data_IF_395233465327
#
_entry.id   IF_395233465327
#
_cell.length_a   1.000
_cell.length_b   1.000
_cell.length_c   1.000
_cell.angle_alpha   90.00
_cell.angle_beta   90.00
_cell.angle_gamma   90.00
#
_symmetry.space_group_name_H-M   'P 1'
#
loop_
_entity.id
_entity.type
_entity.pdbx_description
1 polymer ?
#
# COMPACT_ATOMS: atom_id res chain seq x y z
N UNK A 1 -7.03 -44.94 60.96
CA UNK A 1 -6.45 -44.31 59.77
C UNK A 1 -4.95 -45.22 59.08
N UNK A 2 -5.19 -45.73 57.83
CA UNK A 2 -5.21 -46.08 56.73
C UNK A 2 -4.39 -44.96 56.48
N UNK A 3 -3.48 -44.68 55.55
CA UNK A 3 -3.35 -46.27 54.36
C UNK A 3 -1.63 -45.81 54.29
N UNK A 4 -1.08 -46.93 53.71
CA UNK A 4 -0.11 -47.34 52.76
C UNK A 4 1.43 -46.73 51.77
N UNK A 5 2.18 -47.46 52.52
CA UNK A 5 3.42 -46.97 51.42
C UNK A 5 3.09 -47.29 50.50
N UNK A 6 3.40 -46.49 48.96
CA UNK A 6 3.60 -46.44 47.50
C UNK A 6 5.06 -46.11 46.87
N UNK A 7 5.87 -47.05 46.52
CA UNK A 7 6.86 -46.90 45.34
C UNK A 7 6.74 -46.16 44.83
N UNK A 8 7.58 -44.64 44.52
CA UNK A 8 7.77 -43.69 43.98
C UNK A 8 9.21 -44.37 42.92
N UNK A 9 8.18 -45.30 41.54
CA UNK A 9 9.05 -45.49 40.51
C UNK A 9 9.77 -44.33 39.74
N UNK A 10 11.12 -44.57 40.20
CA UNK A 10 12.23 -43.72 39.52
C UNK A 10 11.64 -44.07 38.07
N UNK A 11 10.85 -43.23 37.05
CA UNK A 11 10.97 -43.04 36.02
C UNK A 11 12.19 -42.37 35.49
N UNK A 12 12.89 -43.94 34.36
CA UNK A 12 14.18 -43.25 33.31
C UNK A 12 14.33 -41.58 33.10
N UNK A 13 15.32 -41.11 33.94
CA UNK A 13 16.05 -40.06 33.09
C UNK A 13 16.79 -40.84 31.53
N UNK A 14 16.06 -40.41 30.81
CA UNK A 14 16.61 -40.61 29.63
C UNK A 14 17.25 -39.28 29.01
N UNK A 15 18.73 -39.47 28.59
CA UNK A 15 19.30 -38.14 28.18
C UNK A 15 18.82 -38.03 26.65
N UNK A 16 18.25 -36.68 27.07
CA UNK A 16 17.97 -35.85 25.64
C UNK A 16 19.46 -36.03 24.99
N UNK A 17 19.59 -36.73 24.38
CA UNK A 17 20.38 -36.46 22.65
C UNK A 17 20.03 -35.43 22.25
N UNK A 18 20.59 -33.79 21.96
CA UNK A 18 20.05 -33.04 20.96
C UNK A 18 21.04 -33.93 19.92
N UNK A 19 20.20 -33.97 18.81
CA UNK A 19 21.29 -34.89 17.50
C UNK A 19 22.08 -32.97 17.11
N UNK A 20 23.36 -33.55 17.34
CA UNK A 20 24.52 -32.37 17.05
C UNK A 20 24.53 -32.57 15.57
N UNK A 21 23.64 -31.79 14.31
CA UNK A 21 23.51 -32.06 13.03
C UNK A 21 23.03 -30.92 12.52
N UNK A 22 24.43 -29.83 12.59
CA UNK A 22 24.37 -28.45 11.69
C UNK A 22 24.59 -29.05 10.67
N UNK A 23 23.48 -28.32 9.76
CA UNK A 23 23.77 -28.67 8.16
C UNK A 23 24.43 -27.50 7.75
N UNK A 24 25.86 -27.56 7.68
CA UNK A 24 26.47 -26.78 6.70
C UNK A 24 26.10 -25.94 5.47
N UNK A 25 25.84 -25.13 5.27
CA UNK A 25 25.61 -24.61 3.79
C UNK A 25 23.74 -23.47 3.95
N UNK A 26 23.96 -22.74 5.00
CA UNK A 26 23.27 -21.22 4.77
C UNK A 26 23.61 -20.73 3.61
N UNK A 27 23.00 -20.81 2.26
CA UNK A 27 23.34 -19.94 1.42
C UNK A 27 23.51 -18.44 1.88
N UNK A 28 24.14 -17.46 1.53
CA UNK A 28 24.11 -15.78 2.25
C UNK A 28 22.60 -15.32 1.88
N UNK A 29 22.19 -14.75 2.84
CA UNK A 29 20.92 -14.05 2.85
C UNK A 29 21.13 -13.11 1.65
N UNK A 30 20.50 -13.55 0.32
CA UNK A 30 20.36 -12.98 -0.45
C UNK A 30 18.86 -11.74 -0.25
N UNK A 31 19.76 -10.77 -0.31
CA UNK A 31 18.60 -9.50 -0.17
C UNK A 31 17.79 -9.39 -1.50
N UNK A 32 16.33 -10.46 -0.94
CA UNK A 32 15.18 -10.35 -1.70
C UNK A 32 14.28 -8.92 -1.05
N UNK A 33 14.74 -8.22 -1.26
CA UNK A 33 13.65 -6.57 -0.96
C UNK A 33 12.83 -6.33 -1.80
N UNK A 34 12.99 -7.00 -2.79
CA UNK A 34 12.03 -6.41 -3.92
C UNK A 34 11.07 -7.30 -4.73
N UNK A 35 10.19 -8.64 -4.21
CA UNK A 35 9.52 -9.13 -5.29
C UNK A 35 8.15 -9.90 -3.68
N UNK A 36 8.09 -8.94 -2.96
CA UNK A 36 6.39 -9.24 -2.74
C UNK A 36 5.98 -7.95 -2.81
N UNK A 37 5.92 -7.35 -3.68
CA UNK A 37 5.19 -5.87 -4.03
C UNK A 37 3.90 -6.35 -4.76
N UNK A 38 4.09 -7.68 -5.77
CA UNK A 38 2.80 -7.93 -6.55
C UNK A 38 1.29 -7.88 -5.31
N UNK A 39 1.20 -8.80 -4.68
CA UNK A 39 0.39 -9.79 -4.33
C UNK A 39 -0.49 -9.03 -3.12
N UNK A 40 -1.20 -7.47 -2.91
CA UNK A 40 -2.60 -7.17 -2.43
C UNK A 40 -3.08 -6.45 -3.51
N UNK A 41 -3.31 -6.44 -4.55
CA UNK A 41 -3.57 -5.43 -5.28
C UNK A 41 -5.21 -6.53 -5.44
N UNK A 42 -5.88 -6.07 -4.91
CA UNK A 42 -7.39 -6.63 -4.41
C UNK A 42 -8.09 -6.20 -5.46
N UNK A 43 -7.60 -5.51 -6.87
CA UNK A 43 -8.16 -5.53 -8.24
C UNK A 43 -7.01 -6.03 -8.96
N UNK A 44 -7.02 -6.96 -9.50
CA UNK A 44 -5.69 -7.43 -10.76
C UNK A 44 -5.66 -6.55 -11.94
N UNK A 45 -5.23 -5.46 -11.58
CA UNK A 45 -5.11 -4.33 -12.25
C UNK A 45 -3.31 -4.43 -12.06
N UNK A 46 -2.71 -3.53 -13.59
CA UNK A 46 -1.72 -3.78 -13.81
C UNK A 46 -0.95 -2.32 -12.76
N UNK A 47 -0.57 -2.63 -11.91
CA UNK A 47 0.01 -1.30 -10.74
C UNK A 47 1.37 -1.41 -10.99
N UNK A 48 1.99 -0.10 -11.14
CA UNK A 48 3.26 -0.62 -10.85
C UNK A 48 4.10 0.85 -9.82
N UNK A 49 4.49 0.94 -8.98
CA UNK A 49 5.05 1.92 -7.86
C UNK A 49 6.71 1.93 -8.10
N UNK A 50 7.22 3.13 -8.33
CA UNK A 50 8.41 3.35 -8.13
C UNK A 50 8.57 4.66 -7.23
N UNK A 51 9.94 4.20 -6.37
CA UNK A 51 10.07 4.74 -5.00
C UNK A 51 11.59 5.25 -5.66
N UNK A 52 11.36 6.93 -5.73
CA UNK A 52 12.39 7.73 -6.38
C UNK A 52 12.95 8.57 -4.91
N UNK A 53 13.76 8.83 -4.83
CA UNK A 53 14.51 9.56 -3.69
C UNK A 53 13.44 10.60 -3.16
N UNK A 54 12.57 11.32 -3.44
CA UNK A 54 11.59 12.51 -2.47
C UNK A 54 11.07 12.41 -3.52
N UNK A 55 10.26 11.75 -4.58
CA UNK A 55 9.03 11.21 -4.94
C UNK A 55 8.54 9.72 -4.76
N UNK A 56 7.45 9.49 -4.88
CA UNK A 56 6.95 8.28 -5.10
C UNK A 56 5.89 8.33 -6.45
N UNK A 57 6.04 7.32 -7.07
CA UNK A 57 5.44 7.59 -8.51
C UNK A 57 4.28 5.90 -9.29
N UNK A 58 3.55 6.14 -9.32
CA UNK A 58 2.38 5.34 -9.42
C UNK A 58 2.04 5.04 -10.52
N UNK A 59 1.92 3.89 -11.70
CA UNK A 59 1.49 4.12 -12.79
C UNK A 59 0.50 2.56 -12.71
N UNK A 60 -0.61 2.81 -13.23
CA UNK A 60 -2.04 2.15 -13.46
C UNK A 60 -2.47 1.83 -14.74
N UNK A 61 -2.56 0.78 -15.10
CA UNK A 61 -2.90 0.55 -16.73
C UNK A 61 -3.97 1.01 -17.06
N UNK A 62 -4.83 1.31 -18.01
CA UNK A 62 -5.94 1.91 -18.62
C UNK A 62 -6.69 0.83 -18.91
N UNK A 63 -6.12 0.01 -19.42
CA UNK A 63 -6.74 -1.37 -20.23
C UNK A 63 -7.15 -2.62 -18.97
N UNK A 64 -6.45 -2.23 -18.05
CA UNK A 64 -6.91 -3.11 -16.77
C UNK A 64 -7.94 -2.62 -15.85
N UNK A 65 -7.87 -1.16 -15.62
CA UNK A 65 -8.81 -0.53 -15.47
C UNK A 65 -10.30 -0.64 -16.26
N UNK A 66 -10.41 -0.57 -17.21
CA UNK A 66 -11.70 -1.17 -18.10
C UNK A 66 -11.89 -2.33 -18.16
N UNK A 67 -11.35 -3.16 -18.24
CA UNK A 67 -11.97 -4.40 -17.85
C UNK A 67 -11.95 -4.76 -16.52
N UNK A 68 -12.15 -4.25 -15.66
CA UNK A 68 -12.97 -4.05 -14.11
C UNK A 68 -13.84 -2.88 -14.26
N UNK A 69 -14.07 -2.90 -15.27
CA UNK A 69 -15.73 -1.69 -15.47
C UNK A 69 -15.39 -0.19 -15.65
N UNK A 70 -14.24 0.44 -15.10
CA UNK A 70 -13.33 1.38 -14.75
C UNK A 70 -13.50 2.53 -16.30
N UNK A 71 -14.87 2.36 -16.85
CA UNK A 71 -14.52 2.97 -18.42
C UNK A 71 -14.08 4.60 -18.11
N UNK A 72 -13.11 5.20 -18.69
CA UNK A 72 -13.04 6.80 -18.95
C UNK A 72 -12.94 7.41 -17.25
N UNK A 73 -12.35 6.65 -16.03
CA UNK A 73 -12.48 6.74 -14.41
C UNK A 73 -11.32 7.76 -14.31
N UNK A 74 -11.54 8.42 -13.18
CA UNK A 74 -10.49 10.01 -12.86
C UNK A 74 -10.10 9.22 -11.65
N UNK A 75 -8.40 9.00 -11.74
CA UNK A 75 -7.51 8.40 -10.63
C UNK A 75 -7.09 9.58 -9.74
N UNK A 76 -7.35 9.86 -8.59
CA UNK A 76 -6.68 10.82 -6.93
C UNK A 76 -5.96 9.63 -6.42
N UNK A 77 -4.67 10.94 -5.63
CA UNK A 77 -4.16 10.19 -4.49
C UNK A 77 -5.69 10.87 -3.46
N UNK A 78 -5.20 10.05 -1.69
CA UNK A 78 -6.08 10.53 -0.73
C UNK A 78 -5.79 11.93 -0.52
N UNK A 79 -5.26 13.17 -1.20
CA UNK A 79 -5.58 14.90 -1.37
C UNK A 79 -6.21 14.75 -3.06
N UNK A 80 -7.90 14.95 -3.06
CA UNK A 80 -7.87 15.17 -4.09
C UNK A 80 -7.59 16.29 -5.42
N UNK A 81 -6.56 17.57 -4.77
CA UNK A 81 -5.45 18.42 -5.68
C UNK A 81 -4.48 17.02 -6.38
N UNK A 82 -4.31 16.51 -6.10
CA UNK A 82 -3.41 14.96 -6.88
C UNK A 82 -3.74 14.54 -7.56
N UNK A 83 -3.99 15.01 -8.60
CA UNK A 83 -5.12 14.54 -9.51
C UNK A 83 -3.66 13.30 -10.60
N UNK A 84 -4.25 12.28 -11.38
CA UNK A 84 -3.38 11.39 -12.27
C UNK A 84 -3.04 11.84 -13.48
N UNK A 85 -2.13 12.18 -13.88
CA UNK A 85 -1.64 12.81 -15.59
C UNK A 85 -2.11 11.38 -16.40
N UNK A 86 -2.54 11.83 -17.07
CA UNK A 86 -3.52 10.72 -18.56
C UNK A 86 -2.80 10.55 -19.80
N UNK A 87 -1.90 9.52 -19.68
CA UNK A 87 -1.10 8.99 -20.86
C UNK A 87 -1.82 8.03 -21.68
N UNK A 88 -0.92 7.85 -23.14
CA UNK A 88 -1.72 7.43 -23.85
C UNK A 88 -2.89 5.53 -23.31
N UNK A 89 -1.42 5.21 -22.44
CA UNK A 89 -1.25 3.72 -22.14
C UNK A 89 -1.83 3.32 -20.09
N UNK A 90 -1.62 4.48 -19.92
CA UNK A 90 -1.32 4.16 -18.35
C UNK A 90 -1.72 5.89 -17.57
N UNK A 91 -2.28 5.46 -16.53
CA UNK A 91 -2.59 6.61 -15.51
C UNK A 91 -1.03 6.51 -14.54
N UNK A 92 -0.81 7.91 -14.62
CA UNK A 92 0.54 8.21 -13.68
C UNK A 92 0.23 9.17 -12.42
N UNK A 93 0.40 9.00 -11.39
CA UNK A 93 0.42 9.24 -10.39
C UNK A 93 1.81 9.89 -9.76
N UNK A 94 2.24 11.35 -9.37
CA UNK A 94 3.51 11.60 -8.71
C UNK A 94 2.98 11.94 -7.19
N UNK A 95 3.80 11.94 -5.89
CA UNK A 95 3.66 12.41 -4.90
C UNK A 95 4.40 12.49 -4.10
N UNK A 96 5.29 13.89 -3.55
CA UNK A 96 6.19 14.13 -3.01
C UNK A 96 6.13 13.08 -1.50
N UNK A 97 6.74 12.88 -0.92
CA UNK A 97 7.39 11.95 0.76
C UNK A 97 6.47 13.15 1.46
N UNK A 98 5.61 14.20 1.25
CA UNK A 98 5.71 15.21 2.45
C UNK A 98 4.09 15.50 1.98
N UNK A 99 3.81 15.21 0.27
CA UNK A 99 2.71 15.85 0.09
C UNK A 99 1.20 14.81 -0.31
N UNK A 100 0.12 14.93 -1.29
CA UNK A 100 -0.95 14.10 -1.52
C UNK A 100 -1.56 13.15 -0.40
N UNK A 101 -1.63 14.58 0.76
CA UNK A 101 -1.47 13.46 2.47
C UNK A 101 -1.31 11.83 2.66
N UNK A 102 -0.10 12.23 1.94
CA UNK A 102 1.45 11.03 2.05
C UNK A 102 1.68 10.70 3.61
N UNK A 103 1.10 9.58 4.09
CA UNK A 103 1.33 9.49 5.33
C UNK A 103 2.47 8.79 5.61
N UNK A 104 3.08 9.34 6.59
CA UNK A 104 4.52 8.61 6.92
C UNK A 104 4.55 7.93 8.59
N UNK A 105 5.47 6.94 8.49
CA UNK A 105 5.22 5.74 9.79
C UNK A 105 7.30 5.48 9.94
N UNK A 106 7.78 5.97 11.01
CA UNK A 106 9.01 5.73 11.40
C UNK A 106 9.04 4.35 11.83
N UNK A 107 9.99 3.31 11.31
CA UNK A 107 10.11 2.42 11.62
C UNK A 107 10.25 2.31 12.95
N UNK A 108 10.39 0.76 13.83
CA UNK A 108 11.13 1.13 15.00
C UNK A 108 12.71 1.11 15.15
N UNK A 109 13.20 0.69 14.53
CA UNK A 109 14.92 0.56 14.53
C UNK A 109 15.27 2.11 13.92
N UNK A 110 14.42 2.83 13.71
CA UNK A 110 14.57 4.87 13.30
C UNK A 110 15.90 4.61 12.09
N UNK A 111 16.12 3.41 11.69
CA UNK A 111 16.63 3.97 10.56
C UNK A 111 15.90 3.93 9.22
N UNK A 112 14.81 3.33 9.26
CA UNK A 112 13.97 3.38 7.54
C UNK A 112 12.68 4.01 8.30
N UNK A 113 12.06 4.99 7.36
CA UNK A 113 10.71 5.18 7.18
C UNK A 113 9.69 4.87 6.25
N UNK A 114 8.99 4.64 6.08
CA UNK A 114 7.67 3.96 5.54
C UNK A 114 6.34 5.26 5.47
N UNK A 115 6.25 5.45 4.21
CA UNK A 115 5.06 6.45 2.90
C UNK A 115 4.35 5.33 2.79
N UNK A 116 2.85 6.27 2.78
CA UNK A 116 2.08 4.99 2.64
C UNK A 116 1.03 6.65 1.89
N UNK A 117 0.55 6.00 0.65
CA UNK A 117 -0.78 6.51 0.49
C UNK A 117 -1.79 5.18 -0.72
N UNK A 118 -2.75 6.17 -1.22
CA UNK A 118 -3.49 5.51 -1.70
C UNK A 118 -4.08 6.04 -2.98
N UNK A 119 -4.15 5.16 -4.27
CA UNK A 119 -4.95 5.64 -5.50
C UNK A 119 -6.22 5.43 -5.45
N UNK A 120 -7.41 6.74 -5.23
CA UNK A 120 -8.65 6.59 -5.64
C UNK A 120 -8.81 6.44 -6.68
N UNK A 121 -9.91 5.29 -7.52
CA UNK A 121 -10.53 5.38 -8.52
C UNK A 121 -12.11 6.22 -8.86
N UNK A 122 -12.35 6.72 -9.60
CA UNK A 122 -13.27 7.38 -9.06
C UNK A 122 -14.20 7.15 -10.79
N UNK A 123 -15.06 6.28 -10.75
CA UNK A 123 -15.82 6.21 -11.82
C UNK A 123 -15.85 7.35 -12.53
N UNK A 124 -16.31 7.11 -14.30
CA UNK A 124 -16.51 8.47 -15.13
C UNK A 124 -17.54 8.85 -14.20
N UNK A 125 -18.14 10.13 -14.12
CA UNK A 125 -19.68 10.67 -13.74
C UNK A 125 -19.97 10.09 -15.36
N UNK A 126 -20.97 8.82 -15.60
CA UNK A 126 -21.75 8.93 -16.21
C UNK A 126 -23.11 10.42 -15.93
N UNK A 127 -23.12 11.09 -16.56
CA UNK A 127 -24.40 10.84 -16.87
C UNK A 127 -25.67 10.27 -17.02
N UNK A 128 -25.69 9.79 -15.64
CA UNK A 128 -26.93 9.68 -15.40
C UNK A 128 -27.80 10.97 -15.40
N UNK A 129 -28.19 11.69 -16.55
CA UNK A 129 -29.63 12.46 -16.25
C UNK A 129 -30.71 12.19 -16.14
N UNK A 130 -30.62 11.64 -14.61
CA UNK A 130 -31.27 10.76 -14.21
C UNK A 130 -32.47 11.40 -13.45
N UNK A 131 -33.36 12.53 -14.08
CA UNK A 131 -34.58 13.19 -14.12
C UNK A 131 -35.15 13.67 -12.40
N UNK A 132 -34.01 14.81 -12.17
CA UNK A 132 -35.17 15.44 -10.62
C UNK A 132 -36.30 16.53 -11.26
N UNK A 133 -36.94 15.87 -12.45
CA UNK A 133 -38.16 16.94 -12.14
C UNK A 133 -38.68 17.07 -10.80
N UNK A 134 -38.18 18.34 -10.80
CA UNK A 134 -38.60 19.41 -9.96
C UNK A 134 -39.54 19.59 -9.19
N UNK A 135 -40.91 18.15 -8.73
CA UNK A 135 -41.91 18.38 -8.16
C UNK A 135 -42.55 16.68 -7.73
N UNK A 136 -41.99 15.74 -6.92
CA UNK A 136 -43.16 15.08 -6.12
C UNK A 136 -42.24 14.76 -4.71
N UNK A 137 -43.15 15.21 -3.91
CA UNK A 137 -43.10 14.71 -2.48
C UNK A 137 -42.51 13.97 -1.71
N UNK A 138 -41.63 14.23 -0.70
CA UNK A 138 -40.62 13.54 0.36
C UNK A 138 -41.18 11.99 0.48
N UNK A 139 -40.89 11.26 -0.23
CA UNK A 139 -41.05 9.36 0.57
C UNK A 139 -39.47 9.24 0.71
N UNK A 140 -39.55 8.67 1.94
CA UNK A 140 -38.34 7.71 2.55
C UNK A 140 -38.30 6.59 1.90
N UNK A 141 -37.94 6.49 0.46
CA UNK A 141 -37.68 5.41 -0.66
C UNK A 141 -36.39 5.29 -0.40
N UNK A 142 -35.86 3.31 -0.18
CA UNK A 142 -34.35 2.85 0.12
C UNK A 142 -34.16 2.84 -0.99
N UNK A 143 -34.45 2.98 -1.98
CA UNK A 143 -33.91 2.89 -3.41
C UNK A 143 -32.46 4.17 -3.95
N UNK A 144 -32.86 5.03 -3.11
CA UNK A 144 -31.84 6.01 -2.94
C UNK A 144 -30.10 6.08 -2.22
N UNK A 145 -31.10 5.55 -1.26
CA UNK A 145 -29.46 4.86 -0.54
C UNK A 145 -29.23 3.77 -1.02
N UNK A 146 -29.55 2.97 -2.02
CA UNK A 146 -29.38 2.03 -2.43
C UNK A 146 -28.37 2.29 -3.81
N UNK A 147 -28.79 3.54 -4.86
CA UNK A 147 -28.18 3.96 -5.70
C UNK A 147 -27.07 4.44 -4.94
N UNK A 148 -26.74 5.49 -4.09
CA UNK A 148 -25.56 5.95 -3.63
C UNK A 148 -24.50 5.11 -2.67
N UNK A 149 -25.25 3.64 -2.65
CA UNK A 149 -24.84 2.49 -1.89
C UNK A 149 -23.54 1.53 -3.13
N UNK A 150 -24.94 1.78 -3.92
CA UNK A 150 -23.66 1.15 -5.55
C UNK A 150 -22.92 2.50 -6.08
N UNK A 151 -23.34 3.48 -6.05
CA UNK A 151 -21.96 4.19 -6.39
C UNK A 151 -21.42 4.46 -5.70
N UNK A 152 -20.95 4.46 -3.99
CA UNK A 152 -20.05 4.55 -3.62
C UNK A 152 -18.72 3.07 -3.82
N UNK A 153 -19.77 1.54 -3.66
CA UNK A 153 -19.41 0.79 -4.39
C UNK A 153 -18.23 0.72 -5.33
N UNK A 154 -18.11 1.67 -6.69
CA UNK A 154 -17.31 1.72 -7.62
C UNK A 154 -16.64 2.27 -7.33
N UNK A 155 -15.94 3.08 -6.24
CA UNK A 155 -14.96 3.92 -6.11
C UNK A 155 -14.05 2.40 -5.60
N UNK A 156 -12.92 2.62 -6.29
CA UNK A 156 -11.83 1.40 -6.28
C UNK A 156 -10.43 1.83 -5.27
N UNK A 157 -9.63 1.37 -4.53
CA UNK A 157 -8.80 2.10 -3.58
C UNK A 157 -8.03 1.44 -3.67
N UNK A 158 -6.49 1.75 -4.34
CA UNK A 158 -5.58 0.84 -4.22
C UNK A 158 -4.29 1.36 -3.19
N UNK A 159 -3.92 0.76 -2.28
CA UNK A 159 -2.82 1.38 -1.24
C UNK A 159 -1.60 0.70 -1.96
N UNK A 160 -0.44 1.52 -1.55
CA UNK A 160 0.94 1.50 -2.01
C UNK A 160 1.98 2.16 -1.44
N UNK A 161 3.00 2.10 -1.32
CA UNK A 161 3.92 2.32 -0.15
C UNK A 161 5.38 2.27 -0.39
N UNK A 162 6.19 3.23 -0.10
CA UNK A 162 7.67 3.26 -0.61
C UNK A 162 8.42 2.92 1.11
N UNK A 163 9.55 2.77 1.25
CA UNK A 163 10.75 2.32 2.41
C UNK A 163 11.83 2.90 2.01
N UNK A 164 12.31 4.06 3.04
CA UNK A 164 13.07 5.25 2.49
C UNK A 164 14.25 4.61 3.96
N UNK A 165 15.73 4.96 3.41
CA UNK A 165 16.76 5.14 4.87
C UNK A 165 16.21 6.74 5.50
N UNK A 166 16.79 6.72 6.45
CA UNK A 166 16.59 8.42 7.08
C UNK A 166 18.01 8.60 7.15
N UNK A 167 18.46 8.74 5.59
CA UNK A 167 19.39 9.55 6.02
C UNK A 167 19.88 10.82 6.74
N UNK A 168 20.72 10.52 7.67
CA UNK A 168 20.98 11.72 8.95
C UNK A 168 22.27 12.42 7.84
N UNK A 169 21.60 13.47 7.15
CA UNK A 169 22.17 14.88 6.85
C UNK A 169 21.73 15.50 5.45
N UNK A 170 20.72 16.42 5.93
CA UNK A 170 20.93 17.85 5.17
C UNK A 170 22.02 17.86 4.24
N UNK A 171 22.33 17.95 2.68
CA UNK A 171 22.93 18.65 2.12
C UNK A 171 23.88 19.41 2.31
N UNK A 172 25.24 19.11 2.16
CA UNK A 172 26.42 19.22 2.40
C UNK A 172 26.67 19.97 0.77
N UNK A 173 26.00 21.19 0.94
CA UNK A 173 26.34 21.90 -0.18
C UNK A 173 27.91 22.39 -0.21
N UNK A 174 28.95 21.70 -0.82
CA UNK A 174 30.06 21.78 -0.94
C UNK A 174 30.56 23.39 -1.61
N UNK A 175 31.19 24.44 -0.34
CA UNK A 175 31.50 25.51 -1.05
C UNK A 175 32.66 25.48 -1.77
N UNK A 176 32.22 25.99 -2.75
CA UNK A 176 32.77 26.48 -3.95
C UNK A 176 34.21 27.59 -3.71
N UNK A 177 35.48 26.91 -3.50
CA UNK A 177 36.73 28.05 -2.87
C UNK A 177 36.41 28.93 -4.61
N UNK A 178 36.92 30.38 -3.88
CA UNK A 178 36.61 31.09 -5.21
C UNK A 178 38.73 31.44 -5.52
N UNK A 179 38.56 31.05 -6.77
CA UNK A 179 40.04 31.48 -7.75
C UNK A 179 40.61 32.85 -7.61
N UNK A 180 41.81 32.97 -7.38
CA UNK A 180 42.42 34.51 -6.43
C UNK A 180 42.91 34.95 -8.62
N UNK A 181 42.36 35.78 -8.97
CA UNK A 181 43.12 36.58 -9.75
C UNK A 181 44.71 37.17 -9.29
#
# INVERSE_FOLDING_TARGET
PQLNGGSASRLSSLPFSFPHSLPDGFPPFSTDLDKDFEERNVLDIGVSVRCEDKRMVVSVDKESLKAKGFTNASLTLQDPECKAAVNATHYTLETPLTGCETTKFPMPDNVKVLYLNNVIVNPAENRSDGLVNEDQEFGDDPLYERILAEQLQQTALIEFKCTYRKDEGISKTTPKKPARP
#
